data_IF_363287534017
#
_entry.id   IF_363287534017
#
_cell.length_a   1.000
_cell.length_b   1.000
_cell.length_c   1.000
_cell.angle_alpha   90.00
_cell.angle_beta   90.00
_cell.angle_gamma   90.00
#
_symmetry.space_group_name_H-M   'P 1'
#
loop_
_entity.id
_entity.type
_entity.pdbx_description
1 polymer ?
#
# COMPACT_ATOMS: atom_id res chain seq x y z
N UNK A 1 -19.54 14.93 -31.21
CA UNK A 1 -18.31 15.36 -29.92
C UNK A 1 -17.78 14.13 -29.51
N UNK A 2 -17.24 14.16 -29.55
CA UNK A 2 -16.26 12.63 -28.59
C UNK A 2 -16.37 13.41 -27.36
N UNK A 3 -17.02 13.03 -26.41
CA UNK A 3 -16.31 13.15 -24.71
C UNK A 3 -15.33 12.15 -24.20
N UNK A 4 -14.20 13.14 -24.27
CA UNK A 4 -13.11 12.40 -23.72
C UNK A 4 -13.73 12.19 -22.20
N UNK A 5 -13.77 10.39 -22.28
CA UNK A 5 -13.96 10.50 -21.19
C UNK A 5 -12.52 10.39 -19.78
N UNK A 6 -13.07 11.81 -19.39
CA UNK A 6 -11.89 11.67 -18.09
C UNK A 6 -12.00 10.76 -17.13
N UNK A 7 -10.83 10.26 -17.08
CA UNK A 7 -10.85 9.03 -16.21
C UNK A 7 -10.46 10.08 -14.56
N UNK A 8 -12.18 10.09 -13.83
CA UNK A 8 -11.57 10.79 -12.38
C UNK A 8 -10.75 9.90 -11.60
N UNK A 9 -9.77 10.78 -11.13
CA UNK A 9 -9.07 10.08 -10.09
C UNK A 9 -9.16 10.14 -8.96
N UNK A 10 -8.91 9.12 -7.72
CA UNK A 10 -9.17 9.49 -6.34
C UNK A 10 -8.11 10.21 -6.06
N UNK A 11 -8.16 11.53 -4.98
CA UNK A 11 -7.64 12.19 -4.31
C UNK A 11 -6.84 11.91 -3.22
N UNK A 12 -5.69 12.31 -3.30
CA UNK A 12 -5.16 12.28 -1.76
C UNK A 12 -4.67 13.01 -0.96
N UNK A 13 -5.49 12.65 -0.09
CA UNK A 13 -5.68 13.85 1.53
C UNK A 13 -4.69 12.96 2.38
N UNK A 14 -4.13 13.68 3.33
CA UNK A 14 -3.88 13.47 4.87
C UNK A 14 -4.23 12.31 5.31
N UNK A 15 -3.09 11.92 6.04
CA UNK A 15 -3.68 10.68 7.18
C UNK A 15 -4.63 10.85 7.96
N UNK A 16 -4.51 11.81 8.62
CA UNK A 16 -5.49 12.70 9.78
C UNK A 16 -7.10 12.69 9.23
N UNK A 17 -6.95 13.05 8.08
CA UNK A 17 -8.33 13.29 7.25
C UNK A 17 -8.71 11.67 6.66
N UNK A 18 -8.05 11.08 6.39
CA UNK A 18 -8.70 9.78 5.71
C UNK A 18 -8.85 9.20 6.79
N UNK A 19 -8.30 8.64 8.15
CA UNK A 19 -8.33 7.73 9.30
C UNK A 19 -10.05 8.67 9.91
N UNK A 20 -10.03 10.14 9.84
CA UNK A 20 -11.33 10.66 9.95
C UNK A 20 -12.70 10.12 9.39
N UNK A 21 -12.48 10.18 8.31
CA UNK A 21 -13.28 9.78 7.34
C UNK A 21 -13.78 7.83 7.83
N UNK A 22 -12.96 7.32 7.70
CA UNK A 22 -13.00 5.81 8.21
C UNK A 22 -13.71 5.28 9.16
N UNK A 23 -13.20 6.56 10.42
CA UNK A 23 -13.56 6.35 11.70
C UNK A 23 -15.04 6.69 11.91
N UNK A 24 -15.46 7.80 10.65
CA UNK A 24 -17.22 8.12 10.87
C UNK A 24 -17.92 7.24 10.15
N UNK A 25 -17.33 6.56 9.17
CA UNK A 25 -17.68 5.21 8.31
C UNK A 25 -17.87 4.03 9.06
N UNK A 26 -17.26 3.61 9.94
CA UNK A 26 -17.25 2.45 11.00
C UNK A 26 -18.35 2.60 12.07
N UNK A 27 -18.60 4.14 12.02
CA UNK A 27 -19.98 4.46 12.86
C UNK A 27 -20.93 4.51 12.46
N UNK A 28 -21.07 3.95 10.88
CA UNK A 28 -22.59 3.56 10.19
C UNK A 28 -22.57 5.03 9.44
N UNK A 29 -22.17 6.38 9.49
CA UNK A 29 -22.63 7.56 8.85
C UNK A 29 -22.52 7.31 7.52
N UNK A 30 -23.74 7.89 6.92
CA UNK A 30 -23.42 8.22 5.45
C UNK A 30 -22.80 9.11 4.95
N UNK A 31 -22.35 9.14 3.84
CA UNK A 31 -21.33 10.32 3.02
C UNK A 31 -22.13 11.41 3.33
N UNK A 32 -22.97 11.86 3.43
CA UNK A 32 -24.04 12.58 3.30
C UNK A 32 -23.85 13.25 5.01
N UNK A 33 -23.69 12.03 5.70
CA UNK A 33 -23.64 12.42 7.21
C UNK A 33 -22.67 12.99 7.92
N UNK A 34 -21.23 12.59 6.60
CA UNK A 34 -20.21 13.07 6.98
C UNK A 34 -20.05 14.42 6.35
N UNK A 35 -20.92 15.09 5.27
CA UNK A 35 -20.94 16.51 4.89
C UNK A 35 -21.34 17.48 5.90
N UNK A 36 -22.50 16.52 6.24
CA UNK A 36 -23.09 17.24 6.93
C UNK A 36 -22.45 17.69 8.57
N UNK A 37 -21.92 16.93 8.81
CA UNK A 37 -20.71 16.87 10.01
C UNK A 37 -19.94 17.83 9.96
N UNK A 38 -19.19 18.16 8.63
CA UNK A 38 -18.35 18.77 8.17
C UNK A 38 -18.58 20.15 8.34
N UNK A 39 -19.61 20.94 7.82
CA UNK A 39 -20.41 21.83 7.71
C UNK A 39 -20.95 22.64 9.19
N UNK A 40 -21.10 21.19 9.64
CA UNK A 40 -21.81 21.97 11.40
C UNK A 40 -20.57 22.89 12.10
N UNK A 41 -21.14 23.89 12.33
CA UNK A 41 -20.38 24.95 13.17
C UNK A 41 -20.98 24.97 14.18
N UNK A 42 -20.65 24.60 15.93
CA UNK A 42 -21.45 24.95 16.84
C UNK A 42 -21.18 24.41 18.39
N UNK A 43 -21.49 24.90 19.18
CA UNK A 43 -21.52 24.15 20.65
C UNK A 43 -22.31 22.45 20.34
N UNK A 44 -21.24 21.51 20.00
CA UNK A 44 -22.03 20.43 20.05
C UNK A 44 -21.38 19.96 18.67
N UNK A 45 -20.29 20.20 17.97
CA UNK A 45 -19.76 19.60 17.46
C UNK A 45 -18.26 18.40 17.87
N UNK A 46 -18.13 17.27 17.62
CA UNK A 46 -17.17 16.40 18.62
C UNK A 46 -15.92 17.24 17.93
N UNK A 47 -15.06 16.83 19.03
CA UNK A 47 -13.54 16.99 18.48
C UNK A 47 -13.21 15.97 17.33
N UNK A 48 -14.07 15.06 17.59
CA UNK A 48 -13.40 13.98 16.17
C UNK A 48 -13.84 14.78 14.33
N UNK A 49 -14.11 15.90 14.29
CA UNK A 49 -14.95 16.32 13.24
C UNK A 49 -13.40 17.38 12.69
N UNK A 50 -12.69 17.87 13.56
CA UNK A 50 -11.44 18.60 13.30
C UNK A 50 -10.37 18.15 12.36
N UNK A 51 -10.08 16.55 12.17
CA UNK A 51 -8.97 16.15 11.06
C UNK A 51 -9.63 16.45 9.80
N UNK A 52 -10.84 16.27 9.27
CA UNK A 52 -11.80 16.14 8.27
C UNK A 52 -11.62 17.84 7.75
N UNK A 53 -11.60 18.74 8.70
CA UNK A 53 -11.36 20.03 8.29
C UNK A 53 -10.10 20.45 8.03
N UNK A 54 -8.97 19.01 8.05
CA UNK A 54 -7.57 19.74 7.40
C UNK A 54 -7.78 19.54 5.61
N UNK A 55 -9.12 19.28 5.13
CA UNK A 55 -8.85 19.43 3.47
C UNK A 55 -10.26 20.68 3.34
N UNK A 56 -9.91 21.28 1.81
CA UNK A 56 -10.79 21.72 1.74
C UNK A 56 -12.18 20.50 1.30
N UNK A 57 -13.64 21.49 1.20
CA UNK A 57 -14.84 20.64 1.26
C UNK A 57 -14.80 20.23 -0.07
N UNK A 58 -14.21 20.68 -1.35
CA UNK A 58 -14.10 20.09 -2.41
C UNK A 58 -13.34 18.93 -2.57
N UNK A 59 -12.20 18.71 -1.79
CA UNK A 59 -11.39 17.36 -1.79
C UNK A 59 -12.54 16.48 -0.99
N UNK A 60 -13.03 16.87 0.44
CA UNK A 60 -14.08 15.94 0.76
C UNK A 60 -14.91 15.12 0.20
N UNK A 61 -15.80 16.26 -0.80
CA UNK A 61 -16.43 15.79 -1.51
C UNK A 61 -16.25 14.74 -2.71
N UNK A 62 -14.80 15.38 -3.43
CA UNK A 62 -14.36 14.27 -4.15
C UNK A 62 -13.85 12.60 -2.83
N UNK A 63 -13.46 12.78 -2.19
CA UNK A 63 -12.84 11.56 -1.25
C UNK A 63 -14.17 10.66 -1.15
N UNK A 64 -15.47 11.35 -1.08
CA UNK A 64 -16.61 10.74 -0.82
C UNK A 64 -16.92 10.11 -2.04
N UNK A 65 -16.87 10.83 -3.20
CA UNK A 65 -17.69 10.62 -4.47
C UNK A 65 -16.64 9.21 -4.89
N UNK A 66 -15.70 9.66 -5.33
CA UNK A 66 -14.76 9.04 -6.26
C UNK A 66 -13.88 8.24 -5.36
N UNK A 67 -13.54 8.84 -4.35
CA UNK A 67 -13.09 7.73 -3.48
C UNK A 67 -11.24 8.61 -3.30
N UNK A 68 -10.70 7.79 -2.35
CA UNK A 68 -9.17 8.46 -1.98
C UNK A 68 -8.01 7.70 -1.76
N UNK A 69 -7.03 8.05 -1.44
CA UNK A 69 -5.87 7.56 -1.14
C UNK A 69 -5.10 8.23 0.04
N UNK A 70 -4.60 7.98 0.90
CA UNK A 70 -4.31 8.30 1.91
C UNK A 70 -2.49 9.00 1.91
N UNK A 71 -2.32 9.75 2.17
CA UNK A 71 -0.46 10.27 2.35
C UNK A 71 0.03 8.83 3.57
N UNK A 72 0.83 8.11 3.04
CA UNK A 72 1.65 7.30 3.75
C UNK A 72 2.79 7.67 4.04
N UNK A 73 3.26 7.35 5.48
CA UNK A 73 4.83 7.31 5.94
C UNK A 73 5.96 6.95 5.16
N UNK A 74 7.09 7.05 5.00
CA UNK A 74 8.05 6.89 4.64
C UNK A 74 8.02 5.29 4.88
N UNK A 75 7.58 4.63 6.45
CA UNK A 75 7.79 3.81 6.88
C UNK A 75 6.99 2.77 6.31
N UNK A 76 5.54 3.27 6.03
CA UNK A 76 4.66 2.50 5.76
C UNK A 76 4.93 2.84 3.69
N UNK A 77 5.25 3.64 3.02
CA UNK A 77 6.18 3.23 1.97
C UNK A 77 6.92 2.18 1.28
N UNK A 78 7.94 2.11 2.52
CA UNK A 78 9.08 1.45 2.75
C UNK A 78 8.51 -0.21 3.05
N UNK A 79 7.59 -0.22 3.73
CA UNK A 79 7.42 -1.35 4.21
C UNK A 79 5.80 -2.33 3.00
N UNK A 80 5.28 -1.55 2.17
CA UNK A 80 4.61 -1.85 0.76
C UNK A 80 5.57 -1.99 -0.09
N UNK A 81 6.58 -1.55 -0.23
CA UNK A 81 7.55 -1.20 -1.31
C UNK A 81 8.04 -3.03 -1.46
N UNK A 82 8.59 -3.21 0.04
CA UNK A 82 9.43 -3.85 1.09
C UNK A 82 8.58 -5.60 0.39
N UNK A 83 6.91 -5.68 0.67
CA UNK A 83 6.10 -6.77 0.50
C UNK A 83 5.63 -7.18 -0.39
N UNK A 84 5.23 -5.72 -1.53
CA UNK A 84 5.70 -5.58 -3.22
C UNK A 84 6.58 -6.92 -3.51
N UNK A 85 8.10 -6.16 -3.27
CA UNK A 85 9.10 -7.03 -3.44
C UNK A 85 9.33 -8.98 -3.30
N UNK A 86 9.01 -8.72 -1.88
CA UNK A 86 8.85 -10.29 -1.52
C UNK A 86 7.93 -11.29 -2.39
N UNK A 87 6.67 -10.61 -2.99
CA UNK A 87 5.64 -11.18 -3.60
C UNK A 87 6.38 -11.43 -4.93
N UNK A 88 6.38 -10.52 -5.44
CA UNK A 88 7.41 -10.74 -7.12
C UNK A 88 8.51 -11.45 -6.99
N UNK A 89 9.22 -11.79 -6.25
CA UNK A 89 10.25 -12.59 -5.84
C UNK A 89 9.92 -13.99 -5.12
N UNK A 90 8.73 -14.36 -4.82
CA UNK A 90 8.32 -15.39 -4.55
C UNK A 90 7.49 -15.99 -5.97
N UNK A 91 6.69 -14.98 -6.61
CA UNK A 91 5.98 -15.32 -7.64
C UNK A 91 7.02 -16.15 -8.69
N UNK A 92 8.34 -15.31 -8.97
CA UNK A 92 9.42 -15.81 -9.87
C UNK A 92 10.61 -17.03 -9.69
N UNK A 93 10.16 -17.61 -8.39
CA UNK A 93 10.54 -18.80 -7.84
C UNK A 93 9.39 -19.93 -8.11
N UNK A 94 8.08 -19.85 -8.37
CA UNK A 94 7.05 -20.75 -8.32
C UNK A 94 6.93 -20.71 -10.31
N UNK A 95 7.29 -19.59 -10.71
CA UNK A 95 7.71 -19.36 -12.21
C UNK A 95 8.48 -20.34 -12.87
N UNK A 96 9.89 -20.09 -11.96
CA UNK A 96 10.63 -21.21 -12.41
C UNK A 96 10.74 -22.61 -12.14
N UNK A 97 9.94 -22.72 -11.14
CA UNK A 97 9.40 -24.40 -10.53
C UNK A 97 8.58 -24.93 -12.02
N UNK A 98 7.60 -23.81 -12.16
CA UNK A 98 6.55 -24.45 -13.42
C UNK A 98 6.91 -24.31 -14.32
N UNK A 99 8.12 -23.59 -15.22
CA UNK A 99 8.69 -23.27 -16.51
C UNK A 99 10.13 -24.94 -16.11
N UNK A 100 10.41 -25.30 -15.22
CA UNK A 100 11.10 -26.70 -15.09
C UNK A 100 10.42 -27.96 -15.27
N UNK A 101 8.99 -28.08 -15.12
CA UNK A 101 8.53 -28.91 -15.13
C UNK A 101 7.93 -29.52 -16.40
N UNK A 102 7.99 -28.38 -17.30
CA UNK A 102 7.80 -28.12 -18.93
C UNK A 102 8.77 -28.61 -19.66
N UNK A 103 8.10 -29.42 -21.27
CA UNK A 103 8.93 -29.26 -21.95
C UNK A 103 9.55 -28.64 -22.81
N UNK A 104 10.62 -28.00 -23.14
CA UNK A 104 11.53 -27.25 -23.47
C UNK A 104 10.99 -25.64 -22.64
N UNK A 105 10.38 -25.96 -21.65
CA UNK A 105 10.52 -24.42 -20.73
C UNK A 105 11.94 -24.07 -20.05
N UNK A 106 12.11 -22.86 -20.09
CA UNK A 106 13.59 -22.48 -19.49
C UNK A 106 13.31 -21.38 -18.10
N UNK A 107 13.76 -22.06 -17.13
CA UNK A 107 13.76 -21.94 -15.80
C UNK A 107 14.70 -20.40 -15.37
N UNK A 108 15.82 -20.77 -16.31
CA UNK A 108 17.11 -19.96 -16.04
C UNK A 108 16.68 -18.45 -15.93
N UNK A 109 15.57 -17.60 -16.88
CA UNK A 109 15.66 -16.37 -16.80
C UNK A 109 14.65 -15.82 -15.46
N UNK A 110 13.99 -16.43 -14.91
CA UNK A 110 13.25 -16.62 -13.60
C UNK A 110 14.19 -16.28 -12.45
N UNK A 111 14.94 -17.58 -12.36
CA UNK A 111 15.87 -17.70 -11.53
C UNK A 111 17.32 -16.70 -11.58
N UNK A 112 17.59 -15.97 -13.04
CA UNK A 112 18.50 -14.88 -12.83
C UNK A 112 17.86 -13.67 -12.64
N UNK A 113 16.52 -13.50 -12.40
CA UNK A 113 16.00 -11.96 -11.75
C UNK A 113 16.25 -12.61 -10.63
N UNK A 114 15.81 -13.45 -10.04
CA UNK A 114 15.91 -13.55 -8.43
C UNK A 114 17.23 -13.35 -7.93
N UNK A 115 17.87 -13.35 -8.90
CA UNK A 115 19.32 -13.57 -8.54
C UNK A 115 20.12 -12.03 -8.79
N UNK A 116 19.50 -11.25 -9.48
CA UNK A 116 19.50 -10.03 -9.90
C UNK A 116 19.05 -9.00 -8.45
N UNK A 117 17.92 -9.59 -7.96
CA UNK A 117 17.63 -8.57 -7.07
C UNK A 117 18.35 -8.84 -5.89
N UNK A 118 18.53 -10.16 -5.83
CA UNK A 118 19.18 -10.55 -4.08
C UNK A 118 20.60 -9.80 -4.08
N UNK A 119 21.30 -9.60 -5.36
CA UNK A 119 22.36 -9.30 -5.50
C UNK A 119 22.57 -7.63 -5.34
N UNK A 120 21.08 -6.98 -5.93
CA UNK A 120 20.79 -6.06 -5.77
C UNK A 120 21.00 -5.54 -4.19
N UNK A 121 19.97 -6.13 -3.71
CA UNK A 121 19.75 -5.51 -2.03
C UNK A 121 21.06 -5.78 -1.27
N UNK A 122 22.00 -6.58 -1.65
CA UNK A 122 23.13 -7.08 -1.26
C UNK A 122 23.95 -5.94 -1.03
N UNK A 123 24.23 -5.30 -2.70
CA UNK A 123 24.87 -3.89 -2.81
C UNK A 123 24.57 -2.98 -1.98
N UNK A 124 22.83 -2.59 -1.96
CA UNK A 124 22.62 -1.53 -1.43
C UNK A 124 22.51 -1.67 0.13
N UNK A 125 23.06 -2.93 0.17
CA UNK A 125 22.62 -2.87 2.02
C UNK A 125 21.49 -3.56 2.75
N UNK A 126 20.68 -3.26 1.93
CA UNK A 126 19.12 -3.59 2.29
C UNK A 126 18.61 -5.29 2.27
N UNK A 127 18.53 -5.24 3.88
CA UNK A 127 17.77 -6.96 3.94
C UNK A 127 16.63 -7.20 4.05
N UNK A 128 16.09 -8.00 3.31
CA UNK A 128 14.67 -8.43 3.29
C UNK A 128 14.26 -9.79 3.98
N UNK A 129 13.84 -10.58 5.03
CA UNK A 129 13.80 -11.40 5.56
C UNK A 129 13.08 -12.60 3.85
N UNK A 130 13.17 -13.64 4.35
CA UNK A 130 12.78 -14.51 3.08
C UNK A 130 13.49 -14.48 1.64
N UNK A 131 14.31 -13.14 1.19
CA UNK A 131 14.98 -12.70 -0.02
C UNK A 131 16.25 -13.13 0.16
N UNK A 132 17.12 -12.15 1.39
CA UNK A 132 18.70 -11.80 1.25
C UNK A 132 18.94 -12.05 2.54
N UNK A 133 18.23 -12.09 3.78
CA UNK A 133 18.61 -12.34 5.17
C UNK A 133 19.45 -13.86 5.23
N UNK A 134 20.58 -13.39 5.58
CA UNK A 134 21.80 -14.27 6.06
C UNK A 134 21.33 -14.57 7.51
N UNK A 135 20.26 -16.01 7.44
CA UNK A 135 20.29 -17.21 8.45
C UNK A 135 21.83 -17.51 8.62
N UNK A 136 22.09 -17.15 9.95
CA UNK A 136 23.59 -17.75 10.34
C UNK A 136 22.97 -18.85 11.43
N UNK A 137 22.61 -20.11 10.66
CA UNK A 137 22.71 -21.48 11.47
C UNK A 137 24.05 -22.09 12.10
N UNK A 138 24.47 -20.87 13.21
CA UNK A 138 25.47 -21.85 14.18
C UNK A 138 24.79 -20.53 15.56
N UNK A 139 24.41 -21.01 16.86
CA UNK A 139 25.16 -21.84 17.66
C UNK A 139 23.85 -22.94 17.88
N UNK A 140 23.86 -24.08 17.71
CA UNK A 140 23.39 -25.45 18.17
C UNK A 140 24.13 -27.02 17.60
N UNK A 141 25.25 -26.69 18.19
CA UNK A 141 26.01 -28.01 18.32
C UNK A 141 26.32 -28.01 19.35
N UNK A 142 26.71 -29.31 20.37
CA UNK A 142 27.19 -29.46 21.05
C UNK A 142 26.91 -29.98 22.64
N UNK A 143 25.90 -31.19 22.87
CA UNK A 143 26.34 -31.90 24.25
C UNK A 143 25.88 -33.52 23.75
#
# INVERSE_FOLDING_TARGET
>A
MKTSEATIKPVIIPREAADRIEGLRSSALSNERIVDVYVSEGRGTPPSTRGIRSISFDTLLTALVVGYERELTEEEERDIAIASLRDYYGWLGEQAGYAQMRIGGNPLEFKRTQNAIRLTLNTLGIIIPGINEVINEAEGGAA
#
